data_IF_586507982489
#
_entry.id   IF_586507982489
#
_cell.length_a   1.000
_cell.length_b   1.000
_cell.length_c   1.000
_cell.angle_alpha   90.00
_cell.angle_beta   90.00
_cell.angle_gamma   90.00
#
_symmetry.space_group_name_H-M   'P 1'
#
loop_
_entity.id
_entity.type
_entity.pdbx_description
1 polymer ?
#
# COMPACT_ATOMS: atom_id res chain seq x y z
N UNK A 1 18.80 -25.31 6.34
CA UNK A 1 18.77 -24.56 5.28
C UNK A 1 18.08 -23.71 6.12
N UNK A 2 18.85 -22.73 6.44
CA UNK A 2 18.54 -21.28 7.02
C UNK A 2 17.88 -20.21 6.24
N UNK A 3 16.59 -20.08 7.16
CA UNK A 3 15.95 -18.69 6.57
C UNK A 3 17.07 -17.41 6.72
N UNK A 4 17.59 -16.84 5.49
CA UNK A 4 18.16 -15.33 6.03
C UNK A 4 17.98 -14.57 4.97
N UNK A 5 16.91 -14.11 5.33
CA UNK A 5 17.03 -12.24 4.85
C UNK A 5 17.40 -11.86 3.03
N UNK A 6 15.94 -12.32 2.87
CA UNK A 6 15.34 -11.29 1.57
C UNK A 6 14.41 -10.64 2.08
N UNK A 7 14.75 -9.54 2.86
CA UNK A 7 14.21 -8.33 3.76
C UNK A 7 14.88 -6.67 2.77
N UNK A 8 15.53 -7.12 2.10
CA UNK A 8 16.02 -5.79 1.49
C UNK A 8 16.41 -5.76 -0.26
N UNK A 9 15.23 -6.33 -0.73
CA UNK A 9 15.54 -5.59 -2.12
C UNK A 9 15.54 -4.16 -2.11
N UNK A 10 16.95 -3.31 -2.50
CA UNK A 10 16.84 -2.26 -3.03
C UNK A 10 15.59 -1.43 -3.61
N UNK A 11 14.92 -2.61 -4.58
CA UNK A 11 14.14 -1.82 -5.44
C UNK A 11 12.40 -1.92 -5.25
N UNK A 12 12.77 -2.34 -4.01
CA UNK A 12 11.15 -2.32 -3.50
C UNK A 12 10.66 -1.32 -1.43
N UNK A 13 12.64 -0.92 -1.48
CA UNK A 13 12.40 -0.16 0.40
C UNK A 13 12.29 1.56 -0.72
N UNK A 14 10.58 1.64 -0.64
CA UNK A 14 10.51 3.13 -0.70
C UNK A 14 10.94 3.70 1.14
N UNK A 15 11.33 5.30 0.80
CA UNK A 15 12.16 5.67 1.53
C UNK A 15 10.52 5.70 2.99
N UNK A 16 10.86 5.09 4.32
CA UNK A 16 9.94 5.68 5.02
C UNK A 16 9.04 7.43 5.23
N UNK A 17 9.59 8.43 4.44
CA UNK A 17 8.88 9.86 4.51
C UNK A 17 7.76 9.45 3.25
N UNK A 18 8.05 9.13 2.16
CA UNK A 18 8.01 8.75 0.47
C UNK A 18 6.80 7.89 1.64
N UNK A 19 6.77 6.87 1.82
CA UNK A 19 5.39 5.58 2.56
C UNK A 19 4.81 6.59 2.93
N UNK A 20 5.07 7.28 3.99
CA UNK A 20 3.98 8.09 4.59
C UNK A 20 2.99 8.87 3.64
N UNK A 21 4.03 9.50 3.12
CA UNK A 21 3.17 10.22 2.01
C UNK A 21 1.97 9.80 0.92
N UNK A 22 2.63 8.70 0.26
CA UNK A 22 1.88 7.64 -0.85
C UNK A 22 0.95 7.07 0.50
N UNK A 23 0.92 6.85 1.61
CA UNK A 23 -0.41 6.11 1.95
C UNK A 23 -1.64 7.44 2.73
N UNK A 24 -0.74 8.23 2.99
CA UNK A 24 -1.75 9.62 3.43
C UNK A 24 -2.62 9.94 1.90
N UNK A 25 -1.49 9.98 0.74
CA UNK A 25 -2.31 10.26 -0.17
C UNK A 25 -3.42 9.61 -0.52
N UNK A 26 -3.34 8.09 -0.29
CA UNK A 26 -4.05 6.76 -0.47
C UNK A 26 -5.49 7.19 -0.14
N UNK A 27 -5.15 7.30 1.26
CA UNK A 27 -6.71 7.32 2.18
C UNK A 27 -6.99 8.39 1.58
N UNK A 28 -6.98 9.74 1.15
CA UNK A 28 -7.13 10.54 0.91
C UNK A 28 -7.92 10.95 -0.07
N UNK A 29 -7.50 9.91 -1.31
CA UNK A 29 -8.09 9.78 -2.86
C UNK A 29 -8.37 8.50 -2.66
N UNK A 30 -8.95 7.64 -1.75
CA UNK A 30 -9.32 6.55 -1.93
C UNK A 30 -10.55 6.15 -3.00
N UNK A 31 -10.42 5.22 -3.77
CA UNK A 31 -11.06 5.02 -4.62
C UNK A 31 -11.33 3.55 -4.42
N UNK A 32 -13.00 3.22 -4.96
CA UNK A 32 -12.88 1.53 -4.78
C UNK A 32 -12.14 0.62 -5.27
N UNK A 33 -12.27 -0.58 -5.45
CA UNK A 33 -11.56 -1.68 -6.34
C UNK A 33 -11.70 -1.37 -7.75
N UNK A 34 -12.89 -1.24 -8.44
CA UNK A 34 -13.37 -1.33 -9.50
C UNK A 34 -13.08 -0.09 -10.16
N UNK A 35 -12.23 1.05 -9.70
CA UNK A 35 -11.97 2.43 -10.16
C UNK A 35 -10.41 2.93 -9.95
N UNK A 36 -9.42 2.07 -9.04
CA UNK A 36 -8.39 1.73 -9.30
C UNK A 36 -7.46 1.60 -10.55
N UNK A 37 -6.21 2.19 -10.40
CA UNK A 37 -5.50 2.13 -12.06
C UNK A 37 -4.58 1.21 -11.15
N UNK A 38 -4.35 -0.19 -11.83
CA UNK A 38 -3.02 -1.29 -11.67
C UNK A 38 -1.57 -0.77 -11.65
N UNK A 39 -1.70 0.02 -12.29
CA UNK A 39 -0.37 1.06 -12.50
C UNK A 39 0.33 1.67 -11.28
N UNK A 40 -0.31 2.29 -10.64
CA UNK A 40 -0.66 3.33 -9.36
C UNK A 40 0.70 2.44 -8.23
N UNK A 41 1.38 3.02 -7.44
CA UNK A 41 2.40 2.54 -7.10
C UNK A 41 2.09 1.63 -5.81
N UNK A 42 2.37 0.19 -5.28
CA UNK A 42 2.19 -0.83 -4.74
C UNK A 42 1.76 -0.14 -3.11
N UNK A 43 2.11 0.55 -2.68
CA UNK A 43 1.99 1.49 -1.62
C UNK A 43 0.54 1.72 -1.14
N UNK A 44 0.32 2.72 -2.60
CA UNK A 44 -1.23 3.17 -2.66
C UNK A 44 -1.94 2.21 -2.79
N UNK A 45 -1.95 0.77 -3.64
CA UNK A 45 -2.68 0.14 -3.67
C UNK A 45 -2.85 -0.73 -2.15
N UNK A 46 -2.10 -0.95 -1.80
CA UNK A 46 -1.95 -1.74 -0.51
C UNK A 46 -2.71 -0.84 0.31
N UNK A 47 -2.98 0.30 0.73
CA UNK A 47 -3.32 0.96 1.52
C UNK A 47 -4.64 1.53 1.39
N UNK A 48 -5.35 0.97 -0.09
CA UNK A 48 -6.67 1.41 -0.17
C UNK A 48 -7.26 -0.17 -0.08
N UNK A 49 -6.35 -1.16 -0.38
CA UNK A 49 -7.01 -2.41 0.47
C UNK A 49 -7.20 -2.46 2.06
N UNK A 50 -6.45 -1.80 2.67
CA UNK A 50 -6.51 -2.16 3.59
C UNK A 50 -7.77 -1.36 4.61
N UNK A 51 -8.32 0.06 3.86
CA UNK A 51 -9.20 1.08 3.97
C UNK A 51 -10.40 0.12 3.45
N UNK A 52 -10.44 -0.83 2.38
CA UNK A 52 -11.71 -1.62 2.16
C UNK A 52 -11.83 -2.73 3.13
N UNK A 53 -10.71 -2.97 3.99
CA UNK A 53 -11.32 -4.07 4.82
C UNK A 53 -11.31 -3.43 6.06
N UNK A 54 -11.44 -2.28 6.29
CA UNK A 54 -11.63 -1.44 7.64
C UNK A 54 -12.85 -1.00 7.54
N UNK A 55 -13.67 -0.21 6.65
CA UNK A 55 -15.00 -0.41 5.47
C UNK A 55 -15.91 -1.57 6.05
N UNK A 56 -15.53 -2.75 5.83
CA UNK A 56 -16.01 -4.03 5.54
C UNK A 56 -16.49 -4.19 7.00
N UNK A 57 -15.29 -4.57 8.03
CA UNK A 57 -15.42 -3.99 9.39
C UNK A 57 -16.22 -3.96 10.05
N UNK A 58 -17.07 -2.55 9.19
CA UNK A 58 -17.38 -1.56 10.57
C UNK A 58 -19.36 -1.71 9.78
N UNK A 59 -19.42 -2.66 9.05
CA UNK A 59 -20.31 -2.73 8.18
C UNK A 59 -21.52 -3.91 9.00
#
# INVERSE_FOLDING_TARGET
MNAAILLDDPETMVDPIEEIRLRTWARQNYLPEQERDEEWHPVILDEMRQKDIELDRIR
#
